data_IF_324091611440
#
_entry.id   IF_324091611440
#
_cell.length_a   1.000
_cell.length_b   1.000
_cell.length_c   1.000
_cell.angle_alpha   90.00
_cell.angle_beta   90.00
_cell.angle_gamma   90.00
#
_symmetry.space_group_name_H-M   'P 1'
#
loop_
_entity.id
_entity.type
_entity.pdbx_description
1 polymer ?
#
# COMPACT_ATOMS: atom_id res chain seq x y z
N UNK A 1 -27.78 14.14 9.72
CA UNK A 1 -27.60 14.50 10.67
C UNK A 1 -26.44 13.73 11.06
N UNK A 2 -25.37 13.22 10.10
CA UNK A 2 -24.56 12.61 10.07
C UNK A 2 -23.18 13.46 10.39
N UNK A 3 -23.18 14.49 9.69
CA UNK A 3 -21.78 15.27 9.31
C UNK A 3 -21.26 16.04 10.27
N UNK A 4 -21.98 16.31 11.37
CA UNK A 4 -21.51 17.16 12.72
C UNK A 4 -20.90 15.63 13.86
N UNK A 5 -21.47 14.70 13.82
CA UNK A 5 -20.98 13.57 14.72
C UNK A 5 -19.66 13.10 14.12
N UNK A 6 -19.33 12.83 12.48
CA UNK A 6 -17.95 12.45 12.52
C UNK A 6 -17.39 14.16 12.40
N UNK A 7 -17.59 15.41 12.53
CA UNK A 7 -16.49 16.80 12.69
C UNK A 7 -16.68 16.63 14.18
N UNK A 8 -17.01 16.02 15.30
CA UNK A 8 -16.75 16.09 16.30
C UNK A 8 -16.11 14.54 16.69
N UNK A 9 -15.71 13.76 16.27
CA UNK A 9 -15.61 12.36 16.61
C UNK A 9 -13.60 12.99 15.61
N UNK A 10 -13.30 13.70 14.83
CA UNK A 10 -12.08 14.14 13.76
C UNK A 10 -11.33 15.24 14.75
N UNK A 11 -11.72 15.95 15.76
CA UNK A 11 -11.38 16.91 16.50
C UNK A 11 -11.05 16.17 17.68
N UNK A 12 -12.04 15.22 18.13
CA UNK A 12 -11.11 14.52 19.26
C UNK A 12 -10.14 13.67 19.09
N UNK A 13 -10.01 12.93 18.18
CA UNK A 13 -8.96 12.41 17.25
C UNK A 13 -7.70 12.90 17.13
N UNK A 14 -7.82 14.25 16.91
CA UNK A 14 -6.92 15.23 16.43
C UNK A 14 -5.70 16.06 17.18
N UNK A 15 -7.16 16.18 18.16
CA UNK A 15 -6.15 16.86 19.81
C UNK A 15 -5.66 15.44 21.12
N UNK A 16 -6.25 14.17 20.65
CA UNK A 16 -5.61 13.15 21.43
C UNK A 16 -4.43 12.59 20.88
N UNK A 17 -4.24 12.86 19.49
CA UNK A 17 -3.13 12.56 18.78
C UNK A 17 -1.87 13.35 18.87
N UNK A 18 -2.15 15.08 19.13
CA UNK A 18 -1.41 15.79 19.51
C UNK A 18 -0.90 16.18 21.16
N UNK A 19 -1.86 15.52 21.72
CA UNK A 19 -1.19 15.28 23.46
C UNK A 19 -0.15 14.07 23.01
N UNK A 20 -0.79 13.11 22.63
CA UNK A 20 0.26 11.91 22.95
C UNK A 20 1.53 11.79 21.94
N UNK A 21 1.46 13.11 21.01
CA UNK A 21 2.72 12.94 19.90
C UNK A 21 3.75 13.71 20.91
N UNK A 22 3.08 14.02 21.90
CA UNK A 22 4.30 15.00 22.92
C UNK A 22 4.70 14.11 23.80
N UNK A 23 4.52 12.77 24.46
CA UNK A 23 4.84 11.91 25.21
C UNK A 23 5.12 10.61 24.51
N UNK A 24 4.31 10.15 23.74
CA UNK A 24 4.80 8.87 23.01
C UNK A 24 4.56 9.36 21.40
N UNK A 25 5.64 10.05 20.15
CA UNK A 25 5.27 9.83 19.18
C UNK A 25 5.46 8.80 18.22
N UNK A 26 5.99 8.06 18.69
CA UNK A 26 5.56 6.30 18.00
C UNK A 26 3.90 6.27 17.60
N UNK A 27 3.58 5.89 18.85
CA UNK A 27 2.40 5.97 19.15
C UNK A 27 1.09 6.82 18.18
N UNK A 28 1.29 8.08 18.39
CA UNK A 28 0.80 9.06 17.85
C UNK A 28 1.10 9.07 16.34
N UNK A 29 2.19 8.60 15.87
CA UNK A 29 2.71 8.14 14.32
C UNK A 29 1.45 6.67 14.13
N UNK A 30 1.22 5.51 14.81
CA UNK A 30 0.86 4.68 14.17
C UNK A 30 -0.63 4.81 14.33
N UNK A 31 -1.12 6.27 14.83
CA UNK A 31 -3.17 6.03 15.40
C UNK A 31 -2.85 7.36 14.19
N UNK A 32 -2.57 8.14 13.58
CA UNK A 32 -2.50 8.80 12.52
C UNK A 32 -2.26 7.94 11.19
N UNK A 33 -1.40 7.51 11.06
CA UNK A 33 -1.40 5.89 10.07
C UNK A 33 -2.69 5.08 9.85
N UNK A 34 -3.24 4.92 10.68
CA UNK A 34 -4.81 4.23 10.83
C UNK A 34 -6.08 5.21 10.64
N UNK A 35 -5.50 6.15 11.29
CA UNK A 35 -6.53 7.27 10.35
C UNK A 35 -6.60 7.93 9.39
N UNK A 36 -5.34 8.24 8.56
CA UNK A 36 -5.79 8.16 7.42
C UNK A 36 -6.27 7.15 6.39
N UNK A 37 -6.42 5.59 6.54
CA UNK A 37 -7.35 4.88 6.10
C UNK A 37 -8.62 5.07 6.01
N UNK A 38 -8.91 5.98 7.89
CA UNK A 38 -10.32 6.52 7.69
C UNK A 38 -10.96 7.42 6.58
N UNK A 39 -9.98 8.41 6.88
CA UNK A 39 -9.88 9.80 6.00
C UNK A 39 -9.99 9.57 4.59
N UNK A 40 -8.89 8.87 3.80
CA UNK A 40 -9.46 8.02 2.11
C UNK A 40 -10.45 7.46 2.17
N UNK A 41 -11.11 6.58 3.01
CA UNK A 41 -12.22 5.91 2.67
C UNK A 41 -13.74 6.51 3.31
N UNK A 42 -13.67 7.94 3.71
CA UNK A 42 -14.19 8.93 3.67
C UNK A 42 -13.70 10.26 2.24
N UNK A 43 -13.30 9.44 1.43
CA UNK A 43 -13.00 10.65 0.45
C UNK A 43 -12.10 11.65 1.21
N UNK A 44 -11.85 11.97 2.38
CA UNK A 44 -11.05 13.52 2.55
C UNK A 44 -9.64 13.08 2.05
N UNK A 45 -9.13 12.88 0.70
CA UNK A 45 -7.98 12.47 0.38
C UNK A 45 -6.79 13.16 1.03
N UNK A 46 -6.94 14.60 1.08
CA UNK A 46 -6.03 15.67 1.41
C UNK A 46 -5.71 15.67 2.93
N UNK A 47 -6.71 15.56 3.88
CA UNK A 47 -6.91 14.82 5.17
C UNK A 47 -6.02 13.82 5.48
N UNK A 48 -6.11 12.71 5.02
CA UNK A 48 -5.55 11.05 4.83
C UNK A 48 -3.71 11.62 4.15
N UNK A 49 -4.04 12.21 3.11
CA UNK A 49 -2.43 12.53 3.08
C UNK A 49 -1.38 13.40 3.73
N UNK A 50 -2.41 14.73 4.52
CA UNK A 50 -1.88 15.36 5.39
C UNK A 50 -1.13 14.35 7.03
N UNK A 51 -2.84 12.78 7.24
CA UNK A 51 -2.25 12.45 8.66
C UNK A 51 -1.18 11.59 8.37
N UNK A 52 -1.17 10.87 7.27
CA UNK A 52 -0.05 9.99 6.93
C UNK A 52 1.18 10.39 6.90
N UNK A 53 1.84 11.91 6.59
CA UNK A 53 2.31 12.57 6.55
C UNK A 53 3.05 12.71 7.83
N UNK A 54 2.34 13.63 8.45
CA UNK A 54 2.63 13.74 9.95
C UNK A 54 2.82 12.42 10.55
N UNK A 55 1.86 11.47 10.52
CA UNK A 55 2.64 10.23 11.15
C UNK A 55 3.87 9.57 10.79
N UNK A 56 4.28 9.79 9.63
CA UNK A 56 5.63 9.25 8.87
C UNK A 56 6.72 10.17 10.14
N UNK A 57 6.48 11.73 10.17
CA UNK A 57 7.26 12.71 10.56
C UNK A 57 7.50 12.28 12.03
N UNK A 58 6.75 11.87 12.84
CA UNK A 58 6.35 11.40 14.49
C UNK A 58 7.27 9.99 14.63
N UNK A 59 6.88 9.18 13.87
CA UNK A 59 7.08 7.64 14.02
C UNK A 59 8.93 8.35 13.72
N UNK A 60 9.65 9.27 12.89
CA UNK A 60 10.88 9.44 12.82
C UNK A 60 11.93 10.22 13.92
N UNK A 61 10.20 11.52 14.61
CA UNK A 61 10.87 11.56 16.00
C UNK A 61 11.56 10.63 16.97
N UNK A 62 10.47 9.84 17.11
CA UNK A 62 10.46 8.40 18.44
C UNK A 62 11.70 7.53 18.05
N UNK A 63 12.36 7.21 17.08
CA UNK A 63 13.07 6.18 16.67
C UNK A 63 14.67 5.87 17.05
N UNK A 64 14.52 6.37 18.72
CA UNK A 64 15.10 6.92 19.76
C UNK A 64 15.74 5.04 20.71
N UNK A 65 14.64 4.37 20.07
CA UNK A 65 14.61 3.31 20.77
C UNK A 65 13.82 2.11 19.59
N UNK A 66 14.18 1.02 19.51
CA UNK A 66 13.94 0.10 18.90
C UNK A 66 12.83 -0.71 18.95
N UNK A 67 11.55 -0.68 18.30
CA UNK A 67 10.55 -1.12 18.52
C UNK A 67 10.02 -2.37 17.88
N UNK A 68 9.43 -3.60 18.01
CA UNK A 68 8.86 -4.42 17.80
C UNK A 68 7.95 -4.60 16.68
N UNK A 69 7.53 -3.72 16.28
CA UNK A 69 7.38 -3.36 14.66
C UNK A 69 8.47 -3.01 13.31
N UNK A 70 8.90 -3.50 12.47
CA UNK A 70 9.79 -2.93 12.14
C UNK A 70 9.13 -1.48 11.04
N UNK A 71 10.15 -0.17 11.37
CA UNK A 71 10.09 0.92 10.69
C UNK A 71 9.73 0.58 9.26
N UNK A 72 9.97 -0.80 8.58
CA UNK A 72 9.71 -0.92 6.92
C UNK A 72 8.43 -0.85 6.99
N UNK A 73 7.79 -2.36 7.90
CA UNK A 73 5.88 -2.48 7.54
C UNK A 73 5.34 -1.09 7.61
N UNK A 74 5.45 -0.28 8.98
CA UNK A 74 5.34 0.69 8.79
C UNK A 74 5.14 1.84 7.69
N UNK A 75 6.11 2.20 7.39
CA UNK A 75 6.63 3.01 5.89
C UNK A 75 5.93 2.24 5.00
N UNK A 76 5.73 1.02 4.76
CA UNK A 76 5.19 0.01 3.40
C UNK A 76 3.36 0.20 3.65
N UNK A 77 3.30 0.05 4.69
CA UNK A 77 1.64 0.37 4.89
C UNK A 77 1.78 2.65 4.79
N UNK A 78 1.92 3.14 4.81
CA UNK A 78 2.13 4.71 4.70
C UNK A 78 2.39 5.08 3.48
N UNK A 79 3.32 4.43 2.63
CA UNK A 79 3.46 4.71 1.42
C UNK A 79 2.16 4.20 0.48
N UNK A 80 1.26 3.18 1.06
CA UNK A 80 0.04 2.75 0.12
C UNK A 80 -0.85 3.68 0.29
N UNK A 81 -1.08 4.20 1.47
CA UNK A 81 -2.57 5.08 1.56
C UNK A 81 -2.06 6.69 1.04
N UNK A 82 -0.53 6.70 1.33
CA UNK A 82 -0.09 8.36 0.15
C UNK A 82 -0.45 7.99 -1.32
N UNK A 83 -0.33 6.86 -2.05
CA UNK A 83 -0.43 6.93 -2.89
C UNK A 83 -1.78 6.78 -3.61
N UNK A 84 -2.50 6.08 -2.96
CA UNK A 84 -3.83 6.26 -3.27
C UNK A 84 -4.88 7.42 -2.88
N UNK A 85 -3.98 8.38 -1.92
CA UNK A 85 -4.63 9.77 -1.75
C UNK A 85 -4.21 10.80 -2.60
N UNK A 86 -3.09 10.64 -3.17
CA UNK A 86 -2.55 11.37 -4.48
C UNK A 86 -3.26 11.01 -5.33
N UNK A 87 -3.38 9.81 -5.95
CA UNK A 87 -4.41 9.34 -6.64
C UNK A 87 -5.40 9.79 -6.77
N UNK A 88 -6.65 9.60 -5.75
CA UNK A 88 -7.63 10.18 -5.94
C UNK A 88 -7.74 11.90 -5.73
N UNK A 89 -6.27 12.44 -5.09
CA UNK A 89 -6.01 14.11 -5.95
C UNK A 89 -5.52 14.24 -7.07
N UNK A 90 -5.87 13.57 -8.15
CA UNK A 90 -5.34 13.66 -9.57
C UNK A 90 -4.17 13.44 -9.64
N UNK A 91 -3.09 13.23 -8.43
CA UNK A 91 -1.79 13.73 -8.64
C UNK A 91 -0.82 12.70 -9.34
N UNK A 92 -1.36 12.14 -10.16
CA UNK A 92 -0.95 10.85 -10.69
C UNK A 92 0.70 10.27 -10.84
N UNK A 93 1.27 11.21 -11.53
CA UNK A 93 3.15 10.83 -11.12
C UNK A 93 3.74 10.80 -9.76
N UNK A 94 2.69 11.77 -8.96
CA UNK A 94 3.16 11.60 -7.44
C UNK A 94 2.98 10.28 -6.74
N UNK A 95 1.70 10.16 -7.20
CA UNK A 95 1.00 8.92 -6.43
C UNK A 95 2.18 7.54 -7.11
N UNK A 96 2.35 7.36 -8.25
CA UNK A 96 3.66 6.63 -9.50
C UNK A 96 4.43 6.41 -8.43
N UNK A 97 5.61 7.28 -8.09
CA UNK A 97 6.73 7.58 -7.19
C UNK A 97 6.68 7.13 -6.16
N UNK A 98 5.39 7.24 -5.24
CA UNK A 98 5.55 6.55 -3.61
C UNK A 98 4.94 5.70 -4.37
N UNK A 99 4.51 4.67 -5.15
CA UNK A 99 3.97 3.37 -5.48
C UNK A 99 5.67 2.52 -5.65
N UNK A 100 6.46 3.68 -6.56
CA UNK A 100 7.73 3.06 -6.31
C UNK A 100 8.52 2.62 -5.03
N UNK A 101 8.36 3.73 -4.36
CA UNK A 101 9.05 3.51 -2.84
C UNK A 101 8.48 2.55 -2.32
N UNK A 102 7.60 1.96 -2.40
CA UNK A 102 6.37 1.38 -1.62
C UNK A 102 7.08 -0.03 -2.32
N UNK A 103 7.25 -0.80 -3.20
CA UNK A 103 7.36 -1.78 -4.06
C UNK A 103 8.89 -1.86 -4.05
N UNK A 104 10.04 -0.81 -3.44
CA UNK A 104 11.53 -0.92 -3.42
C UNK A 104 11.81 -1.30 -2.36
N UNK A 105 10.92 -0.85 -1.22
CA UNK A 105 11.43 -1.23 0.02
C UNK A 105 11.01 -2.74 0.29
N UNK A 106 9.80 -3.05 0.04
CA UNK A 106 9.48 -5.32 -0.35
C UNK A 106 10.45 -5.43 -0.58
N UNK A 107 11.16 -5.29 -2.13
CA UNK A 107 12.15 -5.80 -2.74
C UNK A 107 13.18 -5.98 -1.96
N UNK A 108 13.42 -4.83 -1.10
CA UNK A 108 14.94 -4.97 -0.08
C UNK A 108 14.37 -6.18 1.23
N UNK A 109 12.90 -5.82 1.40
CA UNK A 109 13.34 -7.09 2.46
C UNK A 109 12.74 -8.58 2.07
N UNK A 110 12.12 -8.73 0.99
CA UNK A 110 12.19 -9.73 -0.11
C UNK A 110 13.61 -10.58 -0.28
N UNK A 111 14.30 -9.34 -0.15
CA UNK A 111 15.77 -9.93 -0.11
C UNK A 111 16.42 -10.01 0.71
N UNK A 112 16.72 -9.87 2.28
CA UNK A 112 16.85 -9.58 3.31
C UNK A 112 16.27 -11.32 4.01
N UNK A 113 17.25 -11.78 4.98
CA UNK A 113 16.78 -12.88 5.29
C UNK A 113 16.36 -13.14 6.34
N UNK A 114 15.43 -11.99 7.18
CA UNK A 114 14.33 -11.97 7.74
C UNK A 114 13.21 -11.48 7.29
N UNK A 115 13.05 -11.78 5.94
CA UNK A 115 11.56 -12.57 5.22
C UNK A 115 10.44 -12.09 5.83
N UNK A 116 10.00 -12.47 7.26
CA UNK A 116 9.08 -12.59 7.77
C UNK A 116 7.81 -11.20 8.08
N UNK A 117 8.23 -10.25 8.10
CA UNK A 117 7.18 -8.70 7.75
C UNK A 117 6.60 -9.46 6.25
N UNK A 118 7.64 -9.24 5.31
CA UNK A 118 6.94 -9.02 3.77
C UNK A 118 5.51 -10.26 3.67
N UNK A 119 6.17 -11.94 4.51
CA UNK A 119 4.92 -12.45 3.82
C UNK A 119 3.93 -12.21 4.96
N UNK A 120 3.63 -11.59 5.79
CA UNK A 120 2.24 -11.24 6.45
C UNK A 120 1.62 -9.87 6.03
N UNK A 121 2.41 -8.79 5.85
CA UNK A 121 1.79 -7.59 4.84
C UNK A 121 1.08 -8.02 3.18
N UNK A 122 2.33 -8.51 2.51
CA UNK A 122 1.93 -8.57 1.01
C UNK A 122 0.54 -8.77 0.84
N UNK A 123 -0.12 -9.45 0.89
CA UNK A 123 -2.09 -9.64 0.91
C UNK A 123 -2.73 -7.97 1.04
N UNK A 124 -2.00 -7.53 2.03
CA UNK A 124 -2.78 -6.10 2.49
C UNK A 124 -2.06 -5.25 1.23
N UNK A 125 -1.08 -5.33 0.79
CA UNK A 125 -0.58 -4.17 -0.32
C UNK A 125 -0.51 -4.69 -1.38
N UNK A 126 -1.05 -5.84 -2.30
CA UNK A 126 -2.19 -5.59 -3.11
C UNK A 126 -3.54 -5.66 -2.99
N UNK A 127 -4.10 -5.42 -1.98
CA UNK A 127 -5.43 -4.93 -1.88
C UNK A 127 -5.69 -3.54 -1.90
N UNK A 128 -4.08 -3.03 -1.28
CA UNK A 128 -4.11 -1.44 -1.47
C UNK A 128 -3.67 -0.90 -2.42
N UNK A 129 -2.57 -1.58 -3.02
CA UNK A 129 -1.78 -1.04 -4.36
C UNK A 129 -2.94 -1.06 -5.96
N UNK A 130 -3.74 -2.37 -6.17
CA UNK A 130 -4.42 -2.54 -7.09
C UNK A 130 -5.37 -1.54 -7.35
N UNK A 131 -6.36 -0.93 -6.74
CA UNK A 131 -7.37 0.51 -6.40
C UNK A 131 -6.19 1.93 -7.14
N UNK A 132 -5.08 2.04 -7.08
CA UNK A 132 -4.28 2.99 -6.76
C UNK A 132 -3.73 2.87 -8.46
N UNK A 133 -3.02 1.70 -9.29
CA UNK A 133 -2.79 1.04 -10.64
C UNK A 133 -4.34 1.43 -11.39
N UNK A 134 -5.88 1.21 -10.81
CA UNK A 134 -6.54 1.65 -11.56
C UNK A 134 -7.28 3.17 -11.95
N UNK A 135 -6.39 4.08 -10.96
CA UNK A 135 -6.94 5.45 -10.91
C UNK A 135 -5.49 5.74 -11.93
N UNK A 136 -4.30 5.53 -11.51
CA UNK A 136 -3.08 5.77 -12.54
C UNK A 136 -3.60 5.41 -14.34
N UNK A 137 -4.23 4.08 -14.64
CA UNK A 137 -4.96 3.64 -15.82
C UNK A 137 -3.27 3.44 -16.78
N UNK A 138 -3.93 2.49 -17.73
CA UNK A 138 -2.98 1.76 -18.38
C UNK A 138 -2.33 3.27 -19.34
N UNK A 139 -0.47 2.61 -18.51
CA UNK A 139 0.25 3.65 -19.23
C UNK A 139 1.95 2.63 -19.27
N UNK A 140 2.71 2.72 -19.99
CA UNK A 140 3.82 1.68 -20.19
C UNK A 140 4.61 2.21 -18.09
N UNK A 141 4.34 3.34 -17.45
CA UNK A 141 4.43 3.49 -16.05
C UNK A 141 3.83 2.56 -15.10
N UNK A 142 2.29 2.25 -15.21
CA UNK A 142 1.64 1.44 -14.90
C UNK A 142 1.50 0.44 -15.00
N UNK A 143 2.35 -0.35 -16.47
CA UNK A 143 2.11 -1.46 -16.29
C UNK A 143 3.81 -2.05 -15.53
N UNK A 144 4.51 -1.19 -16.05
CA UNK A 144 5.68 -1.38 -15.23
C UNK A 144 6.01 -1.91 -13.50
N UNK A 145 4.88 -0.73 -13.16
CA UNK A 145 4.46 -0.93 -11.98
C UNK A 145 3.60 -2.32 -11.40
N UNK A 146 2.67 -2.75 -12.20
CA UNK A 146 2.09 -3.70 -12.03
C UNK A 146 3.07 -5.13 -12.02
N UNK A 147 3.61 -4.98 -13.06
CA UNK A 147 4.64 -5.93 -13.24
C UNK A 147 5.59 -6.47 -12.34
N UNK A 148 6.53 -5.61 -12.00
CA UNK A 148 6.92 -5.21 -10.33
C UNK A 148 5.98 -6.61 -9.32
N UNK A 149 5.05 -5.70 -9.37
CA UNK A 149 4.02 -6.37 -8.06
C UNK A 149 4.00 -7.78 -8.48
N UNK A 150 3.76 -8.13 -10.00
CA UNK A 150 3.57 -9.93 -10.69
C UNK A 150 4.52 -10.38 -10.27
N UNK A 151 6.01 -9.45 -10.01
CA UNK A 151 7.68 -10.52 -9.94
C UNK A 151 7.85 -11.00 -8.56
N UNK A 152 6.98 -9.87 -7.73
CA UNK A 152 7.20 -10.00 -6.09
C UNK A 152 6.02 -11.28 -5.36
N UNK A 153 5.13 -11.14 -6.36
CA UNK A 153 3.74 -12.09 -5.70
C UNK A 153 4.48 -13.81 -6.13
N UNK A 154 4.89 -13.77 -7.53
CA UNK A 154 5.91 -14.90 -7.83
C UNK A 154 7.08 -15.35 -6.61
N UNK A 155 7.84 -14.57 -6.72
CA UNK A 155 9.39 -14.69 -5.84
C UNK A 155 8.59 -15.06 -4.50
N UNK A 156 7.35 -14.91 -4.34
CA UNK A 156 6.67 -15.10 -2.57
C UNK A 156 6.37 -16.50 -3.05
N UNK A 157 5.39 -16.44 -3.58
CA UNK A 157 4.93 -17.90 -3.82
C UNK A 157 5.94 -19.30 -4.29
N UNK A 158 6.76 -18.86 -4.95
CA UNK A 158 8.22 -19.67 -4.67
C UNK A 158 9.11 -19.93 -3.69
N UNK A 159 8.71 -18.98 -2.85
CA UNK A 159 9.73 -18.63 -1.46
C UNK A 159 8.59 -19.80 -0.50
N UNK A 160 7.13 -19.62 -0.21
CA UNK A 160 5.97 -20.55 0.49
C UNK A 160 5.24 -21.02 -0.82
N UNK A 161 5.25 -21.93 -1.61
CA UNK A 161 4.13 -22.70 -2.30
C UNK A 161 2.88 -22.68 -1.96
N UNK A 162 1.84 -22.16 -2.07
CA UNK A 162 0.88 -22.39 -1.76
C UNK A 162 0.34 -21.16 -1.44
N UNK A 163 0.92 -20.20 -0.78
CA UNK A 163 0.38 -19.55 0.24
C UNK A 163 -0.21 -17.89 -0.45
N UNK A 164 0.88 -17.43 -1.59
CA UNK A 164 0.21 -16.41 -2.18
C UNK A 164 -0.43 -16.90 -3.31
N UNK A 165 -1.39 -17.89 -3.96
CA UNK A 165 -1.82 -17.41 -4.97
C UNK A 165 -3.28 -17.03 -5.12
N UNK A 166 -3.85 -16.92 -4.30
CA UNK A 166 -4.68 -15.55 -4.37
C UNK A 166 -4.14 -14.66 -4.84
N UNK A 167 -3.28 -13.74 -4.11
CA UNK A 167 -2.76 -12.32 -4.57
C UNK A 167 -1.95 -12.46 -5.57
N UNK A 168 -0.88 -13.66 -6.45
CA UNK A 168 -0.36 -14.14 -7.57
C UNK A 168 -1.97 -13.85 -8.52
N UNK A 169 -2.99 -14.49 -8.68
CA UNK A 169 -4.04 -14.71 -9.59
C UNK A 169 -4.26 -13.25 -9.53
N UNK A 170 -4.37 -12.32 -8.25
CA UNK A 170 -5.20 -10.95 -8.27
C UNK A 170 -4.25 -10.10 -9.19
N UNK A 171 -3.18 -9.97 -9.11
CA UNK A 171 -2.12 -9.17 -9.24
C UNK A 171 -1.97 -9.45 -11.07
N UNK A 172 -1.79 -10.67 -11.56
CA UNK A 172 -1.42 -11.43 -13.04
C UNK A 172 -3.14 -10.61 -14.06
N UNK A 173 -4.25 -11.27 -12.93
CA UNK A 173 -5.71 -10.45 -14.03
C UNK A 173 -5.43 -8.91 -14.12
N UNK A 174 -5.02 -8.49 -13.04
CA UNK A 174 -4.61 -6.80 -13.27
C UNK A 174 -3.65 -6.41 -14.28
N UNK A 175 -2.84 -6.88 -14.17
CA UNK A 175 -1.87 -6.82 -15.25
C UNK A 175 -2.46 -7.14 -16.43
N UNK A 176 -2.83 -8.03 -16.95
CA UNK A 176 -3.92 -8.80 -18.15
C UNK A 176 -4.66 -7.47 -18.56
N UNK A 177 -5.40 -7.35 -17.42
CA UNK A 177 -6.49 -6.14 -18.16
C UNK A 177 -5.63 -4.73 -18.62
N UNK A 178 -4.43 -4.47 -17.63
CA UNK A 178 -4.01 -3.32 -18.05
C UNK A 178 -3.43 -3.34 -19.62
N UNK A 179 -1.98 -4.34 -19.81
CA UNK A 179 -1.85 -4.76 -20.66
C UNK A 179 -2.81 -4.82 -22.19
N UNK A 180 -4.05 -4.92 -21.95
CA UNK A 180 -4.90 -5.04 -23.30
C UNK A 180 -4.48 -3.67 -24.41
N UNK A 181 -4.19 -2.75 -23.84
CA UNK A 181 -4.53 -1.41 -24.71
C UNK A 181 -2.83 -1.93 -25.92
N UNK A 182 -2.90 -2.39 -26.78
CA UNK A 182 -1.90 -2.52 -27.56
C UNK A 182 -0.64 -3.66 -27.44
N UNK A 183 -1.01 -4.40 -26.32
CA UNK A 183 0.23 -5.70 -25.16
C UNK A 183 -0.68 -7.03 -25.89
N UNK A 184 -1.18 -7.43 -26.73
CA UNK A 184 -1.88 -8.55 -26.46
C UNK A 184 -1.63 -9.73 -26.33
N UNK A 185 0.06 -9.92 -27.28
CA UNK A 185 0.65 -11.20 -26.66
C UNK A 185 1.28 -11.00 -24.91
N UNK A 186 1.26 -9.84 -24.00
CA UNK A 186 1.38 -9.69 -23.11
C UNK A 186 0.55 -9.76 -21.57
N UNK A 187 -0.52 -8.99 -22.25
CA UNK A 187 -2.25 -9.86 -21.97
C UNK A 187 -2.23 -11.02 -21.60
N UNK A 188 -2.58 -11.70 -22.70
CA UNK A 188 -2.77 -13.20 -23.08
C UNK A 188 -1.80 -14.02 -22.20
N UNK A 189 -0.72 -13.41 -21.89
CA UNK A 189 0.44 -14.69 -21.05
C UNK A 189 0.09 -14.48 -19.77
N UNK A 190 -0.67 -13.13 -18.97
CA UNK A 190 -0.42 -12.91 -18.02
C UNK A 190 -2.19 -13.77 -17.22
N UNK A 191 -2.85 -13.47 -18.63
CA UNK A 191 -4.37 -14.26 -18.14
C UNK A 191 -4.37 -15.77 -18.05
N UNK A 192 -3.64 -16.13 -18.87
CA UNK A 192 -3.10 -17.78 -19.32
C UNK A 192 -2.55 -17.72 -17.75
N UNK A 193 -1.30 -17.45 -17.27
CA UNK A 193 -0.70 -17.93 -16.09
C UNK A 193 -1.51 -17.72 -14.82
N UNK A 194 -2.26 -16.37 -15.04
CA UNK A 194 -3.78 -16.77 -13.56
C UNK A 194 -4.62 -17.55 -13.09
N UNK A 195 -4.84 -18.03 -14.89
CA UNK A 195 -5.69 -19.23 -14.84
C UNK A 195 -5.50 -20.30 -14.65
N UNK A 196 -3.72 -20.76 -14.60
CA UNK A 196 -3.56 -21.82 -14.21
C UNK A 196 -2.78 -21.67 -13.00
N UNK A 197 -2.88 -20.69 -12.23
CA UNK A 197 -2.42 -20.96 -10.94
C UNK A 197 -3.68 -21.91 -9.65
N UNK A 198 -2.96 -22.42 -8.98
CA UNK A 198 -4.31 -23.60 -8.36
C UNK A 198 -5.11 -22.41 -7.53
N UNK A 199 -6.66 -22.58 -7.57
CA UNK A 199 -7.46 -22.23 -7.13
C UNK A 199 -8.33 -22.94 -5.71
N UNK A 200 -7.34 -22.65 -4.70
CA UNK A 200 -7.81 -23.73 -3.82
C UNK A 200 -8.40 -22.79 -3.23
N UNK A 201 -9.84 -23.25 -2.89
CA UNK A 201 -10.57 -22.45 -2.28
C UNK A 201 -11.34 -23.17 -0.90
#
# INVERSE_FOLDING_TARGET
>A
MWIGALAHGYNKAAVLTRELAKVLPELAGRVLRIYSDVLYKNRNYQGALDAASEGESLMAQGEKTPTIYTSKEYKALTLCVRAQSLAGLDRLAKAAGVITEALKLYQEELASPKHGTVFNTFPWVVRQLLPSFTILGPSDETLALTLQLVDMARALEAFVPGKFQIELQEVLEFHAKLSTVGRDSESMAAAQEAASVPNDS
#
